data_IF_363845104148
#
_entry.id   IF_363845104148
#
_cell.length_a   1.000
_cell.length_b   1.000
_cell.length_c   1.000
_cell.angle_alpha   90.00
_cell.angle_beta   90.00
_cell.angle_gamma   90.00
#
_symmetry.space_group_name_H-M   'P 1'
#
loop_
_entity.id
_entity.type
_entity.pdbx_description
1 polymer ?
#
# COMPACT_ATOMS: atom_id res chain seq x y z
N UNK A 1 -20.45 -13.15 -33.40
CA UNK A 1 -19.44 -14.26 -33.13
C UNK A 1 -18.07 -13.46 -33.07
N UNK A 2 -17.33 -12.77 -34.13
CA UNK A 2 -16.26 -12.43 -34.41
C UNK A 2 -15.27 -11.53 -32.89
N UNK A 3 -16.07 -11.17 -31.73
CA UNK A 3 -15.97 -10.49 -30.45
C UNK A 3 -15.16 -11.98 -29.79
N UNK A 4 -15.93 -13.12 -30.01
CA UNK A 4 -15.29 -13.96 -29.01
C UNK A 4 -14.02 -14.60 -29.37
N UNK A 5 -13.94 -14.96 -30.89
CA UNK A 5 -12.58 -14.98 -31.49
C UNK A 5 -11.28 -14.71 -31.28
N UNK A 6 -11.46 -12.84 -30.93
CA UNK A 6 -10.34 -12.04 -30.48
C UNK A 6 -10.02 -12.34 -29.19
N UNK A 7 -10.84 -12.94 -28.60
CA UNK A 7 -10.77 -12.75 -26.94
C UNK A 7 -9.47 -14.00 -26.48
N UNK A 8 -9.30 -14.82 -27.27
CA UNK A 8 -7.67 -15.52 -27.05
C UNK A 8 -6.53 -14.27 -27.11
N UNK A 9 -6.37 -13.66 -27.85
CA UNK A 9 -5.32 -12.24 -27.30
C UNK A 9 -5.55 -11.87 -26.56
N UNK A 10 -6.42 -11.32 -25.64
CA UNK A 10 -6.87 -11.05 -24.35
C UNK A 10 -6.61 -11.77 -22.83
N UNK A 11 -6.24 -12.66 -23.14
CA UNK A 11 -6.32 -13.90 -22.27
C UNK A 11 -5.53 -13.31 -21.09
N UNK A 12 -4.60 -12.68 -21.29
CA UNK A 12 -3.28 -11.98 -20.49
C UNK A 12 -3.41 -10.60 -20.08
N UNK A 13 -4.55 -9.66 -20.32
CA UNK A 13 -5.02 -8.28 -20.45
C UNK A 13 -5.50 -8.84 -19.12
N UNK A 14 -6.21 -9.38 -18.17
CA UNK A 14 -6.41 -9.28 -16.61
C UNK A 14 -5.23 -9.71 -15.65
N UNK A 15 -4.25 -10.20 -16.15
CA UNK A 15 -2.84 -10.18 -15.45
C UNK A 15 -2.46 -9.19 -15.40
N UNK A 16 -2.02 -8.02 -16.46
CA UNK A 16 -1.57 -6.54 -16.54
C UNK A 16 -1.97 -6.01 -15.24
N UNK A 17 -3.31 -6.10 -15.55
CA UNK A 17 -4.52 -5.19 -15.04
C UNK A 17 -4.50 -5.33 -13.39
N UNK A 18 -4.26 -6.63 -13.10
CA UNK A 18 -4.03 -7.39 -11.43
C UNK A 18 -3.17 -6.78 -10.94
N UNK A 19 -1.88 -6.21 -11.93
CA UNK A 19 -0.27 -6.06 -11.68
C UNK A 19 -0.42 -4.60 -10.82
N UNK A 20 -1.37 -3.59 -12.13
CA UNK A 20 -1.46 -2.32 -12.19
C UNK A 20 -2.40 -1.83 -10.90
N UNK A 21 -3.54 -2.77 -10.59
CA UNK A 21 -4.61 -2.73 -9.22
C UNK A 21 -3.25 -3.07 -7.47
N UNK A 22 -2.67 -3.80 -7.63
CA UNK A 22 -1.51 -3.78 -6.94
C UNK A 22 -0.91 -2.59 -6.70
N UNK A 23 -0.15 -1.72 -7.68
CA UNK A 23 0.08 -0.73 -7.62
C UNK A 23 -0.56 0.60 -6.96
N UNK A 24 -1.93 0.35 -7.84
CA UNK A 24 -2.43 1.34 -7.06
C UNK A 24 -3.10 1.61 -5.72
N UNK A 25 -3.43 0.47 -4.89
CA UNK A 25 -4.01 0.25 -3.52
C UNK A 25 -2.41 0.29 -2.68
N UNK A 26 -1.10 -0.06 -3.36
CA UNK A 26 0.05 0.36 -2.82
C UNK A 26 0.14 1.69 -2.21
N UNK A 27 0.24 2.65 -3.97
CA UNK A 27 0.79 4.14 -3.70
C UNK A 27 -0.88 5.20 -3.67
N UNK A 28 -1.89 4.87 -3.95
CA UNK A 28 -3.06 5.65 -4.04
C UNK A 28 -4.10 5.62 -2.94
N UNK A 29 -4.19 4.22 -2.71
CA UNK A 29 -5.27 3.90 -1.67
C UNK A 29 -4.42 3.75 -0.10
N UNK A 30 -3.66 3.29 0.16
CA UNK A 30 -2.98 3.26 1.31
C UNK A 30 -3.27 4.61 2.74
N UNK A 31 -3.71 5.64 2.57
CA UNK A 31 -3.65 6.55 3.26
C UNK A 31 -5.16 6.16 3.74
N UNK A 32 -6.01 5.97 3.48
CA UNK A 32 -7.45 5.46 3.55
C UNK A 32 -7.11 4.41 4.86
N UNK A 33 -6.55 3.26 4.51
CA UNK A 33 -6.74 2.42 5.41
C UNK A 33 -5.54 2.65 6.45
N UNK A 34 -4.26 3.72 6.55
CA UNK A 34 -3.59 3.83 7.70
C UNK A 34 -4.66 4.86 8.67
N UNK A 35 -5.56 6.18 7.85
CA UNK A 35 -6.60 6.43 8.57
C UNK A 35 -7.14 5.87 9.75
N UNK A 36 -7.66 4.90 9.43
CA UNK A 36 -8.65 3.56 9.64
C UNK A 36 -7.95 2.84 10.87
N UNK A 37 -6.34 2.74 10.63
CA UNK A 37 -5.64 2.64 12.03
C UNK A 37 -5.17 3.41 12.82
N UNK A 38 -5.42 5.03 12.78
CA UNK A 38 -4.80 6.02 13.64
C UNK A 38 -6.32 5.95 14.57
N UNK A 39 -6.91 5.86 13.68
CA UNK A 39 -8.48 6.17 14.53
C UNK A 39 -8.73 4.83 15.51
N UNK A 40 -8.18 3.54 15.11
CA UNK A 40 -8.08 2.67 16.47
C UNK A 40 -6.93 2.99 17.03
N UNK A 41 -6.66 3.78 17.24
CA UNK A 41 -5.53 4.19 18.24
C UNK A 41 -4.00 2.95 18.08
N UNK A 42 -3.98 1.95 16.90
CA UNK A 42 -2.90 1.31 16.65
C UNK A 42 -1.45 1.61 15.93
N UNK A 43 -1.74 2.76 15.12
CA UNK A 43 -0.74 3.38 14.46
C UNK A 43 -0.79 5.20 14.30
N UNK A 44 0.54 5.04 14.76
CA UNK A 44 1.04 6.80 14.86
C UNK A 44 2.17 7.48 14.40
N UNK A 45 1.37 7.17 12.84
CA UNK A 45 2.09 7.79 11.76
C UNK A 45 1.21 8.63 10.75
N UNK A 46 2.11 10.20 10.97
CA UNK A 46 1.15 11.26 9.65
C UNK A 46 0.03 10.43 8.78
N UNK A 47 -0.70 11.20 8.27
CA UNK A 47 -1.46 10.45 7.19
C UNK A 47 -1.42 11.35 6.23
N UNK A 48 -1.47 11.33 5.21
CA UNK A 48 -1.52 12.09 3.98
C UNK A 48 -3.10 12.69 3.77
N UNK A 49 -3.23 13.66 3.90
CA UNK A 49 -5.01 14.30 3.05
C UNK A 49 -5.00 13.01 1.90
N UNK A 50 -5.69 12.36 1.48
CA UNK A 50 -6.80 11.87 0.62
C UNK A 50 -8.00 12.09 0.88
N UNK A 51 -8.22 12.13 -0.75
CA UNK A 51 -10.18 12.59 -0.63
C UNK A 51 -10.89 11.29 -0.54
N UNK A 52 -12.09 11.78 -0.05
CA UNK A 52 -13.21 10.67 0.25
C UNK A 52 -13.68 10.13 -1.18
N UNK A 53 -13.31 10.33 -2.10
CA UNK A 53 -13.70 9.87 -3.78
C UNK A 53 -12.70 8.24 -3.75
N UNK A 54 -11.65 8.24 -3.19
CA UNK A 54 -10.62 7.33 -3.93
C UNK A 54 -11.60 6.20 -2.91
N UNK A 55 -11.84 6.19 -1.90
CA UNK A 55 -12.97 4.99 -1.28
C UNK A 55 -13.94 4.11 -2.75
N UNK A 56 -14.61 5.02 -3.45
CA UNK A 56 -15.64 5.01 -4.41
C UNK A 56 -14.89 4.23 -5.66
N UNK A 57 -13.58 5.11 -6.00
CA UNK A 57 -12.90 5.06 -7.19
C UNK A 57 -12.07 3.39 -7.17
N UNK A 58 -11.78 3.09 -5.43
CA UNK A 58 -11.28 1.40 -5.28
C UNK A 58 -12.60 0.84 -5.90
N UNK A 59 -13.77 0.70 -5.42
CA UNK A 59 -14.47 -0.54 -5.43
C UNK A 59 -14.95 -0.24 -6.94
N UNK A 60 -15.05 1.07 -7.92
CA UNK A 60 -15.02 0.53 -9.05
C UNK A 60 -14.12 -0.31 -9.74
N UNK A 61 -13.19 0.21 -9.91
CA UNK A 61 -11.72 -0.17 -10.14
C UNK A 61 -11.77 -1.74 -9.86
N UNK A 62 -12.63 -2.45 -8.26
CA UNK A 62 -12.03 -3.57 -8.62
C UNK A 62 -13.60 -4.17 -8.89
N UNK A 63 -14.71 -3.75 -9.25
CA UNK A 63 -15.90 -4.24 -9.79
C UNK A 63 -15.08 -4.17 -11.35
N UNK A 64 -14.73 -3.78 -11.95
CA UNK A 64 -14.45 -3.49 -13.21
C UNK A 64 -13.45 -4.57 -13.53
N UNK A 65 -12.23 -4.20 -12.73
CA UNK A 65 -11.38 -5.80 -12.55
C UNK A 65 -11.76 -7.51 -12.18
N UNK A 66 -12.80 -7.13 -11.38
CA UNK A 66 -13.83 -8.72 -11.44
C UNK A 66 -14.57 -9.00 -12.53
N UNK A 67 -14.65 -8.01 -13.54
CA UNK A 67 -15.37 -8.06 -15.02
C UNK A 67 -14.91 -8.42 -15.61
N UNK A 68 -13.32 -7.83 -16.01
CA UNK A 68 -12.47 -8.29 -16.98
C UNK A 68 -11.71 -9.35 -17.01
N UNK A 69 -11.29 -9.70 -15.68
CA UNK A 69 -11.05 -11.23 -15.17
C UNK A 69 -12.15 -12.20 -15.27
N UNK A 70 -13.61 -12.08 -15.41
CA UNK A 70 -14.12 -13.08 -16.13
C UNK A 70 -14.15 -13.35 -17.34
N UNK A 71 -13.57 -12.50 -18.64
CA UNK A 71 -13.53 -12.76 -19.82
C UNK A 71 -12.96 -14.33 -20.25
N UNK A 72 -11.83 -14.75 -19.55
CA UNK A 72 -11.33 -15.90 -19.78
C UNK A 72 -11.67 -16.95 -19.67
N UNK A 73 -12.40 -16.89 -18.56
CA UNK A 73 -13.28 -17.96 -17.97
C UNK A 73 -14.68 -18.04 -18.67
N UNK A 74 -15.10 -16.76 -19.52
CA UNK A 74 -16.48 -16.86 -20.54
C UNK A 74 -16.02 -17.69 -21.68
N UNK A 75 -14.56 -17.25 -22.10
CA UNK A 75 -14.19 -17.82 -23.07
C UNK A 75 -13.83 -19.57 -23.31
N UNK A 76 -13.71 -19.90 -22.12
CA UNK A 76 -13.48 -21.70 -21.69
C UNK A 76 -14.69 -21.73 -21.73
N UNK A 77 -15.60 -21.72 -21.04
CA UNK A 77 -16.96 -22.17 -20.92
C UNK A 77 -17.29 -21.90 -22.18
N UNK A 78 -17.45 -21.12 -23.49
CA UNK A 78 -18.01 -21.10 -24.67
C UNK A 78 -17.42 -21.95 -25.51
N UNK A 79 -16.31 -22.42 -25.45
CA UNK A 79 -15.24 -23.27 -26.44
C UNK A 79 -15.39 -24.82 -25.91
N UNK A 80 -14.95 -24.89 -24.65
CA UNK A 80 -14.67 -26.33 -24.17
C UNK A 80 -16.22 -27.15 -23.53
N UNK A 81 -17.36 -26.20 -23.55
CA UNK A 81 -18.25 -26.85 -22.90
C UNK A 81 -19.63 -26.28 -23.50
N UNK A 82 -20.56 -27.35 -24.06
CA UNK A 82 -21.82 -26.80 -24.76
C UNK A 82 -22.89 -26.12 -23.50
N UNK A 83 -22.44 -25.36 -22.49
CA UNK A 83 -22.99 -24.12 -21.69
C UNK A 83 -23.09 -22.72 -22.42
N UNK A 84 -24.23 -22.13 -21.98
CA UNK A 84 -24.60 -21.00 -22.51
C UNK A 84 -23.36 -20.22 -21.67
N UNK A 85 -22.82 -18.88 -22.52
CA UNK A 85 -21.47 -18.25 -22.45
C UNK A 85 -21.75 -17.40 -20.94
N UNK A 86 -22.94 -16.93 -20.67
CA UNK A 86 -23.72 -16.45 -19.65
C UNK A 86 -23.01 -17.10 -17.92
N UNK A 87 -22.85 -18.19 -18.26
CA UNK A 87 -22.64 -18.99 -17.44
C UNK A 87 -20.86 -18.83 -17.05
N UNK A 88 -19.95 -18.70 -17.30
CA UNK A 88 -18.47 -17.89 -17.35
C UNK A 88 -18.82 -17.17 -16.64
N UNK A 89 -19.74 -16.17 -16.13
CA UNK A 89 -19.94 -15.00 -15.19
C UNK A 89 -19.81 -15.31 -13.49
N UNK A 90 -19.93 -17.09 -13.29
CA UNK A 90 -20.08 -17.54 -12.14
C UNK A 90 -19.05 -17.53 -11.35
N UNK A 91 -18.15 -17.18 -12.48
CA UNK A 91 -16.52 -17.10 -11.71
C UNK A 91 -16.00 -15.60 -10.83
N UNK A 92 -16.92 -14.74 -11.55
CA UNK A 92 -16.62 -13.21 -11.17
C UNK A 92 -16.67 -13.06 -9.97
N UNK A 93 -17.55 -13.52 -9.07
CA UNK A 93 -17.06 -13.76 -7.15
C UNK A 93 -15.69 -14.08 -6.67
N UNK A 94 -15.71 -15.28 -7.43
CA UNK A 94 -14.10 -15.44 -6.80
C UNK A 94 -13.03 -14.55 -7.26
N UNK A 95 -13.11 -13.65 -8.25
CA UNK A 95 -12.04 -12.83 -8.48
C UNK A 95 -12.07 -11.87 -7.61
N UNK A 96 -13.50 -11.10 -7.61
CA UNK A 96 -13.97 -9.75 -6.50
C UNK A 96 -13.21 -10.34 -5.28
N UNK A 97 -13.42 -11.73 -5.02
CA UNK A 97 -12.64 -11.60 -3.98
C UNK A 97 -11.19 -11.88 -3.55
N UNK A 98 -10.40 -12.71 -4.65
CA UNK A 98 -9.01 -12.84 -5.15
C UNK A 98 -8.58 -11.02 -4.65
N UNK A 99 -9.78 -9.88 -5.28
CA UNK A 99 -9.61 -8.55 -5.48
C UNK A 99 -8.63 -7.76 -4.09
N UNK A 100 -10.43 -8.46 -3.10
CA UNK A 100 -10.23 -7.58 -1.87
C UNK A 100 -9.02 -7.97 -1.12
N UNK A 101 -8.63 -9.29 -1.58
CA UNK A 101 -7.40 -10.36 -0.68
C UNK A 101 -6.28 -9.35 -0.44
N UNK A 102 -6.39 -9.26 -2.06
CA UNK A 102 -4.62 -8.75 -3.27
C UNK A 102 -5.03 -6.50 -2.26
N UNK A 103 -5.82 -6.49 -2.08
CA UNK A 103 -6.28 -4.79 -1.31
C UNK A 103 -5.57 -4.97 -0.28
N UNK A 104 -6.07 -5.84 0.85
CA UNK A 104 -6.17 -5.94 2.01
C UNK A 104 -4.30 -6.60 1.96
N UNK A 105 -4.02 -6.72 1.65
CA UNK A 105 -2.62 -7.24 1.55
C UNK A 105 -1.54 -6.32 1.35
N UNK A 106 -1.82 -5.70 0.09
CA UNK A 106 -1.32 -4.46 -0.57
C UNK A 106 -1.03 -3.05 0.81
N UNK A 107 -2.10 -3.35 0.94
CA UNK A 107 -2.57 -1.69 2.34
C UNK A 107 -1.53 -2.58 3.65
N UNK A 108 -1.60 -3.56 3.86
CA UNK A 108 -0.74 -4.21 5.20
C UNK A 108 0.26 -4.26 4.73
N UNK A 109 0.72 -4.15 3.62
CA UNK A 109 2.75 -4.10 3.97
C UNK A 109 3.08 -2.88 3.20
N UNK A 110 2.43 -1.54 3.15
CA UNK A 110 2.56 -0.29 3.02
C UNK A 110 2.48 -0.09 5.12
N UNK A 111 1.26 -0.09 5.89
CA UNK A 111 1.14 -0.59 7.27
C UNK A 111 2.67 -0.78 7.98
N UNK A 112 2.97 -1.53 7.13
CA UNK A 112 4.33 -2.45 7.87
C UNK A 112 5.55 -1.58 7.57
N UNK A 113 5.82 -0.98 5.99
CA UNK A 113 6.89 -0.28 6.08
C UNK A 113 6.64 1.05 6.68
N UNK A 114 5.31 1.75 6.79
CA UNK A 114 5.43 3.01 7.66
C UNK A 114 5.69 2.79 9.06
N UNK A 115 5.52 1.99 9.68
CA UNK A 115 5.43 1.59 10.94
C UNK A 115 7.41 1.05 11.41
N UNK A 116 7.92 0.25 10.43
CA UNK A 116 9.45 0.06 10.29
C UNK A 116 10.06 0.97 10.09
N UNK A 117 9.54 2.47 9.43
CA UNK A 117 10.55 3.37 9.51
C UNK A 117 10.16 4.47 10.50
N UNK A 118 9.20 4.01 11.55
CA UNK A 118 8.77 5.04 12.26
C UNK A 118 9.69 4.27 13.05
N UNK A 119 10.10 2.78 13.67
CA UNK A 119 11.02 2.60 14.36
C UNK A 119 12.13 3.02 14.43
N UNK A 120 12.74 3.08 13.36
CA UNK A 120 13.84 3.46 13.12
C UNK A 120 14.19 5.01 13.81
N UNK A 121 13.22 6.02 13.46
CA UNK A 121 13.41 7.27 13.71
C UNK A 121 13.14 7.22 15.81
N UNK A 122 12.09 6.57 15.86
CA UNK A 122 12.16 6.46 17.55
C UNK A 122 13.66 5.86 18.03
N UNK A 123 13.91 5.08 17.69
CA UNK A 123 15.52 4.46 17.94
C UNK A 123 16.19 5.76 17.72
N UNK A 124 16.62 6.40 16.91
CA UNK A 124 17.13 7.61 16.42
C UNK A 124 16.90 8.59 17.69
N UNK A 125 15.63 8.87 17.80
CA UNK A 125 15.25 10.04 18.72
C UNK A 125 15.85 9.65 20.25
N UNK A 126 15.32 8.29 20.35
CA UNK A 126 16.00 7.99 21.93
C UNK A 126 17.52 7.67 22.19
N UNK A 127 18.26 7.63 21.02
CA UNK A 127 19.95 7.78 21.22
C UNK A 127 20.08 8.93 21.18
N UNK A 128 19.92 9.74 20.47
CA UNK A 128 20.32 11.74 20.90
C UNK A 128 19.29 12.03 21.98
N UNK A 129 19.16 11.40 22.72
CA UNK A 129 18.32 11.85 24.14
C UNK A 129 18.99 11.37 25.17
N UNK A 130 19.26 9.93 25.15
CA UNK A 130 20.72 9.23 25.82
C UNK A 130 22.04 9.93 25.52
N UNK A 131 22.39 10.03 24.47
CA UNK A 131 24.03 10.30 24.46
C UNK A 131 23.77 12.09 24.96
N UNK A 132 22.57 12.68 24.84
CA UNK A 132 22.66 14.35 25.89
C UNK A 132 21.94 13.77 27.24
N UNK A 133 22.96 13.08 28.04
CA UNK A 133 22.09 12.57 29.15
C UNK A 133 21.15 13.00 30.03
N UNK A 134 20.29 13.26 28.96
CA UNK A 134 18.99 13.69 29.65
C UNK A 134 18.02 12.62 29.43
N UNK A 135 17.88 11.42 30.12
CA UNK A 135 17.10 10.59 30.27
C UNK A 135 15.60 11.27 30.37
N UNK A 136 14.91 11.04 29.14
CA UNK A 136 13.55 11.96 29.09
C UNK A 136 12.51 10.40 28.96
N UNK A 137 11.32 11.17 29.82
CA UNK A 137 10.28 10.18 29.79
C UNK A 137 10.10 9.50 28.53
N UNK A 138 9.53 7.88 28.57
CA UNK A 138 9.16 7.22 27.25
C UNK A 138 7.83 8.08 26.79
N UNK A 139 6.93 8.91 26.88
CA UNK A 139 6.17 9.73 26.32
C UNK A 139 6.64 10.96 25.83
N UNK A 140 8.01 11.47 26.18
CA UNK A 140 8.52 12.69 25.56
C UNK A 140 9.22 12.26 24.28
N UNK A 141 9.64 10.78 24.36
CA UNK A 141 10.66 10.24 23.23
C UNK A 141 9.74 9.79 22.58
N UNK A 142 8.74 9.47 22.50
CA UNK A 142 7.21 8.97 21.81
C UNK A 142 6.68 10.60 20.88
N UNK A 143 6.73 11.94 22.13
CA UNK A 143 5.86 12.95 20.91
C UNK A 143 7.24 13.83 19.95
N UNK A 144 8.34 13.75 20.56
CA UNK A 144 9.80 13.71 19.76
C UNK A 144 9.80 12.98 18.73
N UNK A 145 9.56 11.55 18.55
CA UNK A 145 9.02 10.99 17.66
C UNK A 145 8.05 11.26 16.44
N UNK A 146 6.88 11.23 16.94
CA UNK A 146 6.37 11.29 15.92
C UNK A 146 5.89 12.64 15.63
N UNK A 147 6.69 13.90 16.26
CA UNK A 147 7.00 15.41 15.41
C UNK A 147 8.16 15.47 14.34
N UNK A 148 9.25 14.77 14.52
CA UNK A 148 10.50 14.73 14.12
C UNK A 148 9.92 13.60 12.34
N UNK A 149 9.06 12.40 12.38
CA UNK A 149 8.77 11.18 11.70
C UNK A 149 7.36 12.24 11.19
N UNK A 150 6.64 12.94 11.54
CA UNK A 150 5.45 13.98 10.75
C UNK A 150 6.00 15.14 9.99
N UNK A 151 7.28 15.62 10.30
CA UNK A 151 8.37 16.86 9.80
C UNK A 151 8.90 16.38 8.64
N UNK A 152 9.56 15.01 8.58
CA UNK A 152 10.27 14.60 7.57
C UNK A 152 9.39 13.94 6.50
N UNK A 153 8.30 13.18 7.35
CA UNK A 153 6.88 12.78 5.82
C UNK A 153 6.38 14.35 5.55
N UNK A 154 6.22 15.23 6.15
CA UNK A 154 5.60 16.26 5.24
C UNK A 154 6.91 16.82 4.11
N UNK A 155 7.80 17.43 4.79
CA UNK A 155 9.05 17.82 4.03
C UNK A 155 9.19 16.87 2.81
N UNK A 156 9.46 15.59 3.29
CA UNK A 156 9.03 14.51 1.94
C UNK A 156 8.04 14.36 0.52
N UNK A 157 6.79 14.78 1.53
CA UNK A 157 5.71 14.81 0.50
C UNK A 157 5.99 16.27 -0.34
N UNK A 158 6.01 17.41 0.01
CA UNK A 158 6.58 18.30 -0.75
C UNK A 158 7.03 18.42 -1.96
N UNK A 159 8.42 17.67 -1.52
CA UNK A 159 9.64 17.27 -2.64
C UNK A 159 9.18 16.27 -3.20
N UNK A 160 8.36 15.28 -3.33
CA UNK A 160 7.48 14.10 -4.19
C UNK A 160 8.76 12.56 -3.78
N UNK A 161 9.22 13.11 -2.63
CA UNK A 161 10.36 11.49 -2.45
C UNK A 161 9.61 11.16 -1.15
N UNK A 162 8.25 10.84 -0.74
CA UNK A 162 7.76 10.46 0.54
C UNK A 162 8.00 8.86 0.26
N UNK A 163 7.37 8.43 -0.71
CA UNK A 163 8.01 6.80 -1.14
C UNK A 163 8.81 6.28 -0.94
N UNK A 164 10.46 7.70 -1.51
CA UNK A 164 11.39 7.09 -1.38
C UNK A 164 11.92 6.74 -0.21
N UNK A 165 11.72 7.79 0.82
CA UNK A 165 11.83 8.12 2.10
C UNK A 165 11.60 7.22 3.21
N UNK A 166 9.91 6.62 2.97
CA UNK A 166 9.70 5.74 3.68
C UNK A 166 10.46 4.08 3.22
N UNK A 167 10.65 4.00 2.04
CA UNK A 167 11.01 2.76 1.92
C UNK A 167 12.75 2.76 2.43
N UNK A 168 13.08 3.80 2.26
CA UNK A 168 14.75 3.43 2.51
C UNK A 168 14.82 3.49 4.02
N UNK A 169 13.89 4.72 4.83
CA UNK A 169 13.92 3.80 6.09
C UNK A 169 13.24 2.72 6.71
N UNK A 170 12.79 2.16 6.05
CA UNK A 170 12.06 0.81 6.17
C UNK A 170 13.20 -0.40 6.01
N UNK A 171 14.00 -0.09 5.27
CA UNK A 171 15.08 -1.32 4.42
C UNK A 171 16.20 -1.22 5.76
N UNK A 172 16.45 -0.18 6.38
CA UNK A 172 17.74 0.28 7.20
C UNK A 172 17.43 -0.38 8.38
N UNK A 173 18.44 -1.48 8.79
CA UNK A 173 18.28 -1.77 9.90
C UNK A 173 19.71 -1.67 10.74
N UNK A 174 20.05 -0.01 10.35
CA UNK A 174 21.39 0.24 11.13
C UNK A 174 20.73 0.83 12.35
N UNK A 175 21.84 1.08 12.85
CA UNK A 175 22.15 1.27 14.67
C UNK A 175 22.17 2.88 14.73
N UNK A 176 21.83 3.75 15.34
CA UNK A 176 21.72 4.95 15.42
C UNK A 176 22.99 5.78 14.91
N UNK A 177 24.60 5.02 15.36
CA UNK A 177 25.27 5.61 15.57
C UNK A 177 25.71 5.45 13.56
N UNK A 178 25.68 4.51 13.00
CA UNK A 178 25.97 4.49 11.72
C UNK A 178 25.41 5.71 10.54
N UNK A 179 23.79 5.85 11.14
CA UNK A 179 22.98 6.79 10.29
C UNK A 179 23.69 8.52 10.49
N UNK A 180 24.35 8.47 11.62
CA UNK A 180 24.72 9.57 11.92
C UNK A 180 25.93 9.77 11.00
N UNK A 181 26.86 8.90 10.76
CA UNK A 181 27.56 8.87 9.57
C UNK A 181 27.66 9.50 8.75
N UNK A 182 26.25 8.84 7.83
CA UNK A 182 25.98 9.03 6.78
C UNK A 182 25.35 10.70 6.36
N UNK A 183 24.49 11.20 7.65
CA UNK A 183 24.11 12.51 7.06
C UNK A 183 24.51 13.54 7.48
N UNK A 184 26.24 13.61 8.07
CA UNK A 184 27.09 14.37 8.51
C UNK A 184 28.39 14.49 7.01
N UNK A 185 27.89 13.44 6.66
CA UNK A 185 29.51 12.73 5.32
C UNK A 185 28.87 13.01 4.54
N UNK A 186 27.67 12.44 3.90
CA UNK A 186 27.03 12.59 2.19
C UNK A 186 25.45 13.84 1.83
#
# INVERSE_FOLDING_TARGET
>A
MDILDTLTYWFWIPVLFWVGLYFWFHRVSYPLYMKKLVKKGKKWAYVPRVRAFYKLFDLIFTLIMSAVSALPAIWVVYNWTEMEWFYGFAVSPVFLLVGVILCKIARKSTANMFQSAYFLEYRRVRYESEIKGNFRSESDVQNRTIWSFTRKLKEAEAKGRLWKLVHLMSKTKKIPPDVYAETMYG
#
